data_IF_850077628139
#
_entry.id   IF_850077628139
#
_cell.length_a   1.000
_cell.length_b   1.000
_cell.length_c   1.000
_cell.angle_alpha   90.00
_cell.angle_beta   90.00
_cell.angle_gamma   90.00
#
_symmetry.space_group_name_H-M   'P 1'
#
loop_
_entity.id
_entity.type
_entity.pdbx_description
1 polymer ?
#
# COMPACT_ATOMS: atom_id res chain seq x y z
N UNK A 1 -26.65 2.85 -11.30
CA UNK A 1 -25.23 2.83 -11.82
C UNK A 1 -25.73 3.08 -13.43
N UNK A 2 -24.78 4.04 -14.28
CA UNK A 2 -24.41 3.97 -15.62
C UNK A 2 -23.07 3.23 -15.95
N UNK A 3 -23.25 1.89 -16.49
CA UNK A 3 -22.20 1.05 -16.49
C UNK A 3 -21.28 1.83 -18.24
N UNK A 4 -21.91 2.50 -18.60
CA UNK A 4 -21.09 3.24 -20.23
C UNK A 4 -20.10 4.39 -19.26
N UNK A 5 -20.75 5.03 -18.77
CA UNK A 5 -19.97 6.14 -17.94
C UNK A 5 -18.88 5.72 -16.86
N UNK A 6 -19.17 4.31 -16.17
CA UNK A 6 -17.78 4.18 -15.59
C UNK A 6 -17.18 3.82 -16.56
N UNK A 7 -17.35 2.92 -17.49
CA UNK A 7 -16.33 2.39 -18.67
C UNK A 7 -15.39 3.69 -19.02
N UNK A 8 -16.34 4.63 -19.21
CA UNK A 8 -15.49 5.93 -20.20
C UNK A 8 -14.41 6.76 -18.86
N UNK A 9 -15.43 6.81 -17.93
CA UNK A 9 -14.58 6.97 -16.63
C UNK A 9 -13.30 6.24 -16.57
N UNK A 10 -13.40 5.27 -16.27
CA UNK A 10 -11.78 4.29 -16.17
C UNK A 10 -10.80 4.67 -17.15
N UNK A 11 -11.30 4.21 -18.59
CA UNK A 11 -10.22 4.35 -19.79
C UNK A 11 -9.99 6.13 -19.61
N UNK A 12 -10.77 6.56 -19.22
CA UNK A 12 -10.02 8.33 -19.42
C UNK A 12 -8.81 8.41 -17.98
N UNK A 13 -9.20 7.64 -16.89
CA UNK A 13 -8.17 7.69 -15.87
C UNK A 13 -7.09 7.23 -16.04
N UNK A 14 -7.17 5.86 -16.58
CA UNK A 14 -5.93 5.36 -17.37
C UNK A 14 -5.42 5.90 -17.99
N UNK A 15 -5.75 6.93 -19.21
CA UNK A 15 -5.29 7.89 -20.09
C UNK A 15 -4.27 8.92 -19.05
N UNK A 16 -4.93 9.49 -17.69
CA UNK A 16 -4.10 10.77 -17.31
C UNK A 16 -3.04 9.85 -16.51
N UNK A 17 -1.89 10.67 -16.65
CA UNK A 17 -0.08 9.76 -15.86
C UNK A 17 -0.33 10.34 -14.55
N UNK A 18 -0.17 8.92 -13.83
CA UNK A 18 -0.02 9.66 -12.16
C UNK A 18 1.23 8.30 -11.49
N UNK A 19 2.21 8.58 -12.23
CA UNK A 19 3.47 7.23 -11.57
C UNK A 19 3.51 8.02 -10.46
N UNK A 20 4.27 6.99 -9.31
CA UNK A 20 4.21 7.94 -8.11
C UNK A 20 5.45 8.66 -8.33
N UNK A 21 5.06 9.80 -7.53
CA UNK A 21 5.77 10.94 -7.40
C UNK A 21 5.77 12.16 -8.26
N UNK A 22 4.32 12.12 -9.24
CA UNK A 22 4.15 12.34 -10.09
C UNK A 22 2.22 12.60 -10.66
N UNK A 23 1.94 12.54 -9.59
CA UNK A 23 0.46 12.71 -9.52
C UNK A 23 -0.55 13.36 -9.83
N UNK A 24 -0.05 15.33 -10.06
CA UNK A 24 -0.42 16.17 -9.61
C UNK A 24 -1.73 16.48 -10.65
N UNK A 25 -1.45 15.60 -11.71
CA UNK A 25 -2.59 15.62 -12.70
C UNK A 25 -4.08 15.26 -12.91
N UNK A 26 -3.65 13.70 -12.33
CA UNK A 26 -4.68 12.81 -11.91
C UNK A 26 -5.35 13.57 -10.49
N UNK A 27 -5.02 13.87 -9.37
CA UNK A 27 -5.20 14.76 -8.19
C UNK A 27 -6.48 15.64 -8.76
N UNK A 28 -6.07 16.60 -9.39
CA UNK A 28 -6.51 17.87 -9.65
C UNK A 28 -7.58 17.26 -10.65
N UNK A 29 -7.63 16.04 -11.78
CA UNK A 29 -8.70 15.70 -12.21
C UNK A 29 -9.66 15.24 -11.42
N UNK A 30 -9.20 14.32 -10.45
CA UNK A 30 -10.03 13.61 -9.21
C UNK A 30 -10.85 14.70 -8.00
N UNK A 31 -10.23 16.16 -8.06
CA UNK A 31 -10.25 17.07 -6.79
C UNK A 31 -11.87 17.92 -7.86
N UNK A 32 -11.73 17.79 -9.35
CA UNK A 32 -12.97 18.76 -10.25
C UNK A 32 -14.30 17.79 -10.08
N UNK A 33 -13.72 16.26 -9.99
CA UNK A 33 -15.01 15.70 -10.30
C UNK A 33 -15.77 15.49 -8.93
N UNK A 34 -14.92 15.39 -8.17
CA UNK A 34 -15.70 15.21 -6.63
C UNK A 34 -16.77 16.78 -6.38
N UNK A 35 -15.82 17.75 -6.79
CA UNK A 35 -16.18 19.52 -6.47
C UNK A 35 -17.84 19.21 -7.59
N UNK A 36 -17.34 18.85 -8.95
CA UNK A 36 -18.54 18.61 -9.79
C UNK A 36 -19.76 17.95 -8.99
N UNK A 37 -19.42 16.94 -8.25
CA UNK A 37 -20.30 15.89 -7.46
C UNK A 37 -20.92 16.84 -6.20
N UNK A 38 -20.47 18.06 -6.56
CA UNK A 38 -21.13 18.28 -4.98
C UNK A 38 -20.41 18.46 -3.30
N UNK A 39 -19.45 17.40 -3.69
CA UNK A 39 -18.93 17.00 -2.13
C UNK A 39 -18.19 18.20 -1.99
N UNK A 40 -17.74 18.43 -0.09
CA UNK A 40 -16.72 19.77 0.09
C UNK A 40 -15.32 18.59 -0.22
N UNK A 41 -14.65 18.97 -1.02
CA UNK A 41 -13.29 18.62 -1.26
C UNK A 41 -12.12 19.38 -0.25
N UNK A 42 -11.07 19.00 0.31
CA UNK A 42 -9.75 19.46 0.68
C UNK A 42 -8.58 18.39 0.14
N UNK A 43 -8.00 19.41 -0.08
CA UNK A 43 -6.75 18.42 -0.42
C UNK A 43 -5.35 18.58 1.18
N UNK A 44 -4.53 17.52 1.22
CA UNK A 44 -4.05 16.88 2.39
C UNK A 44 -2.47 17.56 1.24
N UNK A 45 -1.84 18.28 1.74
CA UNK A 45 -0.74 18.67 1.40
C UNK A 45 0.42 18.40 1.85
N UNK A 46 0.42 16.75 1.63
CA UNK A 46 1.89 15.77 1.79
C UNK A 46 3.04 15.05 0.96
N UNK A 47 2.55 15.83 -0.45
CA UNK A 47 3.39 15.45 -1.44
C UNK A 47 5.28 16.20 -1.05
N UNK A 48 5.62 16.98 -0.34
CA UNK A 48 6.30 17.29 -0.02
C UNK A 48 7.18 16.14 0.71
N UNK A 49 6.59 15.85 2.01
CA UNK A 49 6.94 14.39 2.70
C UNK A 49 6.68 13.36 1.60
N UNK A 50 6.01 12.93 0.71
CA UNK A 50 5.89 11.48 -0.08
C UNK A 50 7.33 11.75 -1.03
N UNK A 51 8.18 13.05 -1.36
CA UNK A 51 8.55 12.75 -2.78
C UNK A 51 7.87 13.30 -3.67
N UNK A 52 6.55 13.41 -3.99
CA UNK A 52 5.75 14.11 -4.80
C UNK A 52 5.22 15.19 -5.12
N UNK A 53 4.89 15.79 -6.31
CA UNK A 53 4.10 16.92 -7.09
C UNK A 53 2.47 17.04 -6.26
N UNK A 54 2.56 15.64 -6.17
CA UNK A 54 0.73 15.24 -5.81
C UNK A 54 0.51 15.75 -4.28
N UNK A 55 -0.99 15.40 -4.11
CA UNK A 55 -1.81 15.77 -2.68
C UNK A 55 -2.97 14.92 -2.76
N UNK A 56 -2.89 14.27 -1.52
CA UNK A 56 -3.94 13.68 -0.99
C UNK A 56 -5.45 14.19 -0.83
N UNK A 57 -6.37 14.11 -1.41
CA UNK A 57 -7.57 14.28 -1.00
C UNK A 57 -8.41 13.58 -0.69
N UNK A 58 -9.26 14.40 0.21
CA UNK A 58 -10.38 14.60 1.30
C UNK A 58 -11.62 14.82 0.84
N UNK A 59 -12.65 14.00 0.85
CA UNK A 59 -14.19 14.33 0.17
C UNK A 59 -14.96 14.00 1.38
N UNK A 60 -16.31 14.93 1.57
CA UNK A 60 -17.08 14.56 2.12
C UNK A 60 -18.47 14.80 1.37
N UNK A 61 -19.49 13.45 1.70
CA UNK A 61 -20.88 14.41 0.66
C UNK A 61 -21.75 13.90 2.27
N UNK A 62 -22.61 14.63 2.63
CA UNK A 62 -23.58 14.63 3.78
C UNK A 62 -24.63 13.28 3.32
N UNK A 63 -24.92 12.93 4.57
CA UNK A 63 -25.86 11.54 4.65
C UNK A 63 -26.72 11.05 5.68
N UNK A 64 -27.22 10.06 5.75
CA UNK A 64 -28.23 9.93 7.32
C UNK A 64 -27.26 8.40 8.10
N UNK A 65 -27.47 8.59 9.39
CA UNK A 65 -26.79 7.38 10.40
C UNK A 65 -24.81 7.62 10.42
N UNK A 66 -24.36 6.30 10.52
CA UNK A 66 -23.04 6.20 10.52
C UNK A 66 -22.17 6.65 9.83
N UNK A 67 -21.12 7.09 9.19
CA UNK A 67 -20.03 7.81 8.38
C UNK A 67 -19.28 6.37 8.11
N UNK A 68 -19.33 6.07 6.68
CA UNK A 68 -18.33 5.21 6.03
C UNK A 68 -17.76 6.25 5.11
N UNK A 69 -15.96 5.40 5.66
CA UNK A 69 -15.06 5.97 5.11
C UNK A 69 -14.64 4.63 3.81
N UNK A 70 -14.41 5.39 2.12
CA UNK A 70 -14.10 5.05 1.13
C UNK A 70 -12.47 5.39 0.92
N UNK A 71 -11.51 4.49 0.04
CA UNK A 71 -10.31 4.70 0.00
C UNK A 71 -10.04 4.02 -1.40
N UNK A 72 -8.93 4.59 -1.90
CA UNK A 72 -8.28 4.50 -3.16
C UNK A 72 -7.03 4.86 -3.05
N UNK A 73 -6.10 4.73 -4.23
CA UNK A 73 -4.54 5.49 -4.07
C UNK A 73 -4.96 5.80 -5.66
N UNK A 74 -4.21 7.15 -5.95
CA UNK A 74 -4.33 7.88 -7.11
C UNK A 74 -3.06 7.61 -8.01
N UNK A 75 -2.11 7.11 -7.42
CA UNK A 75 -0.66 7.03 -8.02
C UNK A 75 -0.94 5.28 -8.88
N UNK A 76 0.42 4.70 -9.39
CA UNK A 76 0.66 4.02 -10.36
C UNK A 76 2.23 3.42 -10.09
N UNK A 77 2.28 2.57 -10.77
CA UNK A 77 4.03 1.75 -10.47
C UNK A 77 4.17 2.42 -12.24
N UNK A 78 5.64 2.40 -12.65
CA UNK A 78 5.95 2.39 -13.92
C UNK A 78 6.21 1.12 -14.36
N UNK A 79 6.01 1.30 -15.90
CA UNK A 79 5.58 1.99 -17.12
C UNK A 79 4.08 2.50 -17.41
N UNK A 80 3.82 3.97 -16.94
CA UNK A 80 2.62 4.05 -16.31
C UNK A 80 2.43 5.41 -17.49
N UNK A 81 3.02 5.79 -18.22
CA UNK A 81 2.68 6.62 -18.97
C UNK A 81 2.39 6.42 -20.60
N UNK A 82 1.19 7.23 -21.33
CA UNK A 82 1.02 6.54 -22.45
C UNK A 82 0.39 5.37 -22.70
N UNK A 83 -0.32 4.92 -21.68
CA UNK A 83 -1.51 3.52 -21.21
C UNK A 83 -2.25 3.67 -22.88
N UNK A 84 -2.50 2.87 -23.38
CA UNK A 84 -2.96 2.44 -24.86
C UNK A 84 -4.19 0.76 -24.54
N UNK A 85 -5.67 1.36 -23.99
CA UNK A 85 -6.22 0.57 -23.68
C UNK A 85 -6.55 -0.45 -24.82
N UNK A 86 -6.99 -2.00 -24.48
CA UNK A 86 -7.06 -2.57 -25.90
C UNK A 86 -8.33 -3.46 -25.19
N UNK A 87 -9.41 -3.39 -25.22
CA UNK A 87 -10.79 -4.36 -24.76
C UNK A 87 -10.83 -5.62 -25.83
N UNK A 88 -11.05 -6.69 -25.42
CA UNK A 88 -11.85 -7.64 -25.98
C UNK A 88 -12.31 -8.88 -25.07
N UNK A 89 -13.32 -9.39 -25.67
CA UNK A 89 -14.34 -10.00 -24.97
C UNK A 89 -14.63 -9.68 -23.37
N UNK A 90 -14.79 -8.49 -22.93
CA UNK A 90 -15.30 -7.96 -21.76
C UNK A 90 -14.00 -7.34 -21.00
N UNK A 91 -12.96 -7.85 -21.68
CA UNK A 91 -11.33 -7.67 -20.42
C UNK A 91 -10.35 -6.75 -21.34
N UNK A 92 -10.81 -5.63 -20.08
CA UNK A 92 -9.87 -4.25 -20.49
C UNK A 92 -8.27 -5.06 -20.22
N UNK A 93 -7.06 -4.66 -21.65
CA UNK A 93 -5.74 -4.48 -20.74
C UNK A 93 -4.94 -3.39 -21.65
N UNK A 94 -3.43 -3.35 -20.77
CA UNK A 94 -3.02 -2.12 -21.91
C UNK A 94 -2.37 -3.39 -23.54
N UNK A 95 -1.39 -2.47 -24.41
CA UNK A 95 -1.31 -2.64 -25.41
C UNK A 95 -0.17 -3.44 -24.93
N UNK A 96 0.38 -3.91 -24.03
CA UNK A 96 1.63 -4.63 -23.43
C UNK A 96 3.06 -3.96 -23.46
N UNK A 97 3.13 -2.92 -23.55
CA UNK A 97 4.35 -1.67 -23.39
C UNK A 97 4.35 -0.69 -21.63
N UNK A 98 2.95 -1.10 -21.69
CA UNK A 98 2.82 -0.04 -19.93
C UNK A 98 2.28 -1.36 -19.20
N UNK A 99 1.66 -0.96 -17.73
CA UNK A 99 0.76 -1.25 -17.13
C UNK A 99 -0.49 -0.88 -17.48
N UNK A 100 -1.41 -1.35 -17.12
CA UNK A 100 -2.88 -0.97 -17.28
C UNK A 100 -3.20 0.18 -16.63
N UNK A 101 -2.94 0.44 -15.56
CA UNK A 101 -3.17 1.42 -14.24
C UNK A 101 -4.49 0.79 -13.86
N UNK A 102 -5.38 -0.09 -13.53
CA UNK A 102 -6.34 -0.86 -12.93
C UNK A 102 -6.03 -0.49 -11.42
N UNK A 103 -4.84 -0.96 -10.79
CA UNK A 103 -4.21 -0.79 -9.92
C UNK A 103 -4.04 0.69 -9.81
N UNK A 104 -4.42 1.80 -8.78
CA UNK A 104 -5.96 1.38 -8.18
C UNK A 104 -6.57 2.71 -9.00
N UNK A 105 -6.76 2.54 -10.24
CA UNK A 105 -7.49 3.73 -10.87
C UNK A 105 -8.90 2.87 -10.79
N UNK A 106 -9.36 1.87 -10.85
CA UNK A 106 -10.60 1.07 -10.72
C UNK A 106 -10.92 1.34 -9.45
N UNK A 107 -10.75 1.45 -8.52
CA UNK A 107 -11.19 1.97 -7.03
C UNK A 107 -11.74 2.93 -7.28
N UNK A 108 -10.78 4.23 -7.89
CA UNK A 108 -11.37 5.19 -7.76
C UNK A 108 -12.61 5.52 -9.00
N UNK A 109 -12.23 5.05 -10.03
CA UNK A 109 -13.66 5.04 -11.00
C UNK A 109 -15.03 4.48 -10.39
N UNK A 110 -14.79 3.58 -9.89
CA UNK A 110 -15.94 2.53 -8.94
C UNK A 110 -16.62 3.46 -7.84
N UNK A 111 -15.45 3.96 -7.04
CA UNK A 111 -15.90 5.44 -5.80
C UNK A 111 -16.57 6.56 -6.40
N UNK A 112 -16.18 7.15 -7.40
CA UNK A 112 -16.81 8.33 -8.47
C UNK A 112 -18.52 7.54 -9.05
N UNK A 113 -18.53 7.24 -9.78
CA UNK A 113 -19.55 6.31 -10.14
C UNK A 113 -20.70 5.79 -9.25
N UNK A 114 -20.40 5.23 -7.95
CA UNK A 114 -20.86 4.91 -7.09
C UNK A 114 -21.88 6.42 -6.39
N UNK A 115 -20.99 7.42 -5.72
CA UNK A 115 -21.13 8.83 -5.38
C UNK A 115 -22.43 9.44 -6.31
N UNK A 116 -21.79 9.52 -7.97
CA UNK A 116 -22.90 9.99 -9.02
C UNK A 116 -24.12 9.42 -9.02
N UNK A 117 -23.99 7.75 -9.18
CA UNK A 117 -25.54 7.05 -9.13
C UNK A 117 -26.50 6.97 -7.51
N UNK A 118 -25.37 7.53 -6.28
CA UNK A 118 -26.67 7.93 -5.42
C UNK A 118 -27.32 9.28 -5.71
N UNK A 119 -26.41 10.00 -5.88
CA UNK A 119 -27.07 11.58 -6.17
C UNK A 119 -28.37 11.87 -7.47
N UNK A 120 -27.74 10.99 -8.51
CA UNK A 120 -28.92 11.08 -9.84
C UNK A 120 -30.31 10.62 -9.28
N UNK A 121 -30.19 8.86 -8.70
CA UNK A 121 -31.37 8.54 -8.33
C UNK A 121 -32.05 8.73 -7.20
N UNK A 122 -31.36 10.08 -6.37
CA UNK A 122 -31.81 10.47 -4.97
C UNK A 122 -31.53 9.33 -3.69
N UNK A 123 -30.91 8.36 -4.27
CA UNK A 123 -30.45 7.66 -3.02
C UNK A 123 -30.84 7.78 -1.48
N UNK A 124 -31.37 7.41 -0.66
CA UNK A 124 -30.90 7.94 0.61
C UNK A 124 -29.87 6.84 0.96
N UNK A 125 -28.37 7.13 1.53
CA UNK A 125 -27.40 6.95 2.12
C UNK A 125 -26.99 7.09 2.70
N UNK A 126 -25.71 6.57 3.88
CA UNK A 126 -25.14 7.18 5.10
C UNK A 126 -24.30 8.57 4.50
N UNK A 127 -23.75 8.93 5.50
CA UNK A 127 -22.78 9.71 5.53
C UNK A 127 -20.90 9.42 4.85
N UNK A 128 -20.39 9.48 3.86
CA UNK A 128 -19.14 9.07 2.80
C UNK A 128 -18.66 9.87 3.15
N UNK A 129 -17.46 9.96 3.65
CA UNK A 129 -16.22 10.09 3.54
C UNK A 129 -14.92 9.27 2.61
N UNK A 130 -14.66 10.26 2.05
CA UNK A 130 -13.58 9.52 1.01
C UNK A 130 -11.70 10.21 1.04
N UNK A 131 -11.07 8.77 1.16
CA UNK A 131 -9.32 9.66 1.12
C UNK A 131 -9.06 9.06 -0.28
N UNK A 132 -8.59 9.60 -0.95
CA UNK A 132 -7.60 9.22 -2.12
C UNK A 132 -6.41 9.43 -1.56
N UNK A 133 -5.31 8.81 -1.70
CA UNK A 133 -3.83 8.84 -1.57
C UNK A 133 -3.15 8.80 -2.88
N UNK A 134 -2.16 9.34 -2.26
CA UNK A 134 -0.53 9.41 -3.14
C UNK A 134 0.47 8.93 -2.58
N UNK A 135 1.24 8.39 -3.99
CA UNK A 135 2.46 7.64 -3.53
C UNK A 135 2.30 6.03 -2.13
N UNK A 136 0.88 5.30 -2.63
CA UNK A 136 0.92 4.14 -1.85
C UNK A 136 2.24 3.29 -2.22
N UNK A 137 2.32 2.83 -3.73
CA UNK A 137 3.44 2.23 -4.42
C UNK A 137 5.01 2.36 -3.61
N UNK A 138 5.52 3.51 -3.44
CA UNK A 138 6.23 3.65 -2.63
C UNK A 138 6.58 3.78 -0.71
N UNK A 139 5.26 2.60 -0.58
CA UNK A 139 5.65 2.41 1.10
C UNK A 139 4.04 3.31 1.37
N UNK A 140 3.41 3.10 1.13
CA UNK A 140 1.77 3.79 2.16
C UNK A 140 1.70 5.32 2.02
N UNK A 141 2.68 5.97 1.80
CA UNK A 141 3.03 7.65 2.26
C UNK A 141 2.49 8.60 2.23
N UNK A 142 1.18 8.58 1.15
CA UNK A 142 0.21 8.77 1.49
C UNK A 142 -0.50 8.82 2.49
N UNK A 143 -1.18 7.46 2.81
CA UNK A 143 -2.12 7.16 4.11
C UNK A 143 -1.17 7.41 5.24
N UNK A 144 0.25 7.31 5.14
CA UNK A 144 1.21 7.57 6.60
C UNK A 144 1.23 8.61 6.97
N UNK A 145 0.92 9.55 6.22
CA UNK A 145 0.68 11.16 6.40
C UNK A 145 -0.12 11.72 6.69
N UNK A 146 -1.77 11.61 5.87
CA UNK A 146 -2.52 11.38 5.91
C UNK A 146 -2.99 12.41 7.36
N UNK A 147 -4.60 13.31 7.31
CA UNK A 147 -4.40 13.75 8.45
C UNK A 147 -5.99 12.99 8.95
N UNK A 148 -5.77 12.14 9.64
CA UNK A 148 -7.12 11.49 10.24
C UNK A 148 -7.97 12.18 10.95
N UNK A 149 -7.63 13.31 11.91
CA UNK A 149 -8.69 14.35 12.75
C UNK A 149 -10.03 14.77 11.40
N UNK A 150 -9.98 14.59 10.45
CA UNK A 150 -10.93 14.67 9.25
C UNK A 150 -11.96 13.77 9.08
N UNK A 151 -11.79 12.93 9.23
CA UNK A 151 -12.49 11.89 9.68
C UNK A 151 -13.44 11.59 10.85
N UNK A 152 -14.35 11.23 10.89
CA UNK A 152 -15.26 10.59 11.60
C UNK A 152 -16.10 9.23 11.69
N UNK A 153 -15.42 8.30 10.51
CA UNK A 153 -16.00 6.91 9.99
C UNK A 153 -14.97 6.81 11.35
N UNK A 154 -15.41 5.16 11.57
CA UNK A 154 -15.39 4.33 12.68
C UNK A 154 -15.12 2.85 11.45
N UNK A 155 -15.05 3.17 10.27
CA UNK A 155 -15.14 1.81 9.51
C UNK A 155 -15.15 2.68 8.12
N UNK A 156 -13.92 1.81 7.31
CA UNK A 156 -13.39 1.92 6.24
C UNK A 156 -13.38 0.98 5.30
N UNK A 157 -13.75 1.18 3.63
CA UNK A 157 -13.12 0.09 2.88
C UNK A 157 -12.67 0.50 2.00
N UNK A 158 -10.27 -0.37 2.06
CA UNK A 158 -10.12 0.33 0.84
C UNK A 158 -9.99 -0.63 -0.74
N UNK A 159 -10.08 -0.28 -2.11
CA UNK A 159 -10.17 -0.75 -2.95
C UNK A 159 -8.85 -1.18 -3.55
N UNK A 160 -8.40 -1.81 -3.07
CA UNK A 160 -6.81 -1.87 -3.64
C UNK A 160 -6.28 -3.94 -3.30
N UNK A 161 -7.23 -4.58 -3.92
CA UNK A 161 -7.20 -5.88 -3.70
C UNK A 161 -7.30 -6.47 -5.54
N UNK A 162 -6.79 -7.65 -5.52
CA UNK A 162 -7.16 -8.19 -6.57
C UNK A 162 -8.60 -9.25 -6.91
N UNK A 163 -8.81 -9.90 -6.02
CA UNK A 163 -9.40 -11.03 -6.35
C UNK A 163 -10.87 -10.46 -5.38
N UNK A 164 -12.13 -10.73 -6.83
CA UNK A 164 -13.23 -10.05 -6.72
C UNK A 164 -13.64 -10.83 -5.61
N UNK A 165 -14.72 -10.94 -4.39
CA UNK A 165 -15.04 -11.18 -3.28
C UNK A 165 -13.87 -11.15 -2.23
N UNK A 166 -12.77 -11.45 -2.38
CA UNK A 166 -11.84 -10.90 -1.18
C UNK A 166 -12.26 -9.96 -0.43
N UNK A 167 -12.03 -10.06 0.99
CA UNK A 167 -12.04 -9.16 1.98
C UNK A 167 -10.77 -9.57 2.49
N UNK A 168 -9.73 -8.45 1.96
CA UNK A 168 -8.58 -8.29 2.85
C UNK A 168 -8.51 -7.76 4.76
N UNK A 169 -8.43 -8.67 5.34
CA UNK A 169 -8.94 -8.42 6.95
C UNK A 169 -7.73 -8.42 7.66
N UNK A 170 -6.29 -9.10 7.47
CA UNK A 170 -5.23 -9.00 8.09
C UNK A 170 -4.23 -8.78 7.01
N UNK A 171 -3.14 -8.04 7.73
CA UNK A 171 -2.09 -7.72 6.86
C UNK A 171 -0.33 -7.99 8.01
N UNK A 172 0.88 -7.76 7.59
CA UNK A 172 1.48 -7.68 8.72
C UNK A 172 1.97 -6.16 8.85
N UNK A 173 2.52 -5.90 9.82
CA UNK A 173 3.59 -4.53 9.77
C UNK A 173 4.91 -5.15 9.11
N UNK A 174 5.16 -3.89 8.40
CA UNK A 174 6.72 -3.51 7.94
C UNK A 174 7.63 -3.28 8.14
N UNK A 175 8.77 -3.39 8.57
CA UNK A 175 9.82 -2.29 8.65
C UNK A 175 11.40 -3.11 8.35
N UNK A 176 11.58 -1.63 7.85
CA UNK A 176 12.98 -1.88 7.09
C UNK A 176 14.38 -1.75 7.57
N UNK A 177 15.25 -2.02 8.08
CA UNK A 177 16.06 -2.04 9.05
C UNK A 177 17.37 -1.68 8.04
N UNK A 178 17.99 -0.49 7.96
CA UNK A 178 19.37 -0.17 7.51
C UNK A 178 20.60 -0.07 8.25
N UNK A 179 21.12 -1.00 8.10
CA UNK A 179 22.43 -1.53 9.41
C UNK A 179 23.84 -1.22 8.81
N UNK A 180 24.32 -0.24 9.01
CA UNK A 180 25.84 0.12 8.85
C UNK A 180 26.84 -0.34 9.78
N UNK A 181 28.57 -0.60 9.62
CA UNK A 181 29.36 -0.83 10.46
C UNK A 181 30.33 -0.40 9.66
N UNK A 182 31.56 0.10 11.03
CA UNK A 182 32.17 0.96 11.11
C UNK A 182 33.39 0.43 11.24
N UNK A 183 34.65 -0.18 10.64
CA UNK A 183 35.67 -0.40 11.16
C UNK A 183 36.93 0.55 10.98
N UNK A 184 38.12 0.22 10.86
CA UNK A 184 38.93 1.03 9.98
C UNK A 184 39.96 0.31 9.32
N UNK A 185 40.47 1.51 8.40
CA UNK A 185 41.13 0.74 7.40
C UNK A 185 42.96 0.53 7.76
N UNK A 186 43.39 -0.53 6.90
CA UNK A 186 44.66 -1.09 7.10
C UNK A 186 45.03 -1.20 5.61
N UNK A 187 46.48 -1.23 5.63
CA UNK A 187 47.12 -2.10 4.49
C UNK A 187 47.02 -3.45 4.21
N UNK A 188 46.25 -4.19 3.78
CA UNK A 188 45.85 -5.79 4.06
C UNK A 188 46.94 -6.46 3.90
N UNK A 189 48.41 -6.44 3.01
CA UNK A 189 49.44 -7.39 3.20
C UNK A 189 50.38 -6.43 4.25
N UNK A 190 50.79 -5.45 4.60
CA UNK A 190 51.98 -4.85 5.06
C UNK A 190 51.88 -5.03 6.75
N UNK A 191 50.54 -4.44 6.98
CA UNK A 191 49.84 -4.35 8.94
C UNK A 191 48.32 -4.18 8.64
N UNK A 192 47.90 -5.64 8.51
CA UNK A 192 46.27 -5.93 8.71
C UNK A 192 46.03 -6.09 10.06
N UNK A 193 46.49 -6.23 10.94
CA UNK A 193 46.39 -6.28 12.68
C UNK A 193 46.29 -4.58 12.80
N UNK A 194 46.52 -3.83 12.36
CA UNK A 194 45.82 -2.68 12.55
C UNK A 194 44.72 -2.05 11.61
N UNK A 195 44.01 -2.69 11.52
CA UNK A 195 42.69 -2.99 10.60
C UNK A 195 41.67 -3.17 11.39
N UNK A 196 40.53 -3.22 11.42
CA UNK A 196 39.15 -3.29 12.18
C UNK A 196 38.41 -3.89 11.03
N UNK A 197 38.07 -5.26 10.63
CA UNK A 197 37.38 -5.26 9.27
C UNK A 197 35.77 -5.40 9.25
N UNK A 198 35.20 -4.34 9.12
CA UNK A 198 33.88 -4.26 8.88
C UNK A 198 32.95 -5.54 8.37
N UNK A 199 33.67 -5.86 6.71
CA UNK A 199 32.74 -6.59 5.79
C UNK A 199 32.61 -8.08 7.23
N UNK A 200 33.57 -8.16 8.09
CA UNK A 200 33.70 -9.54 8.53
C UNK A 200 32.83 -9.29 9.59
N UNK A 201 32.55 -8.44 10.53
CA UNK A 201 31.34 -8.04 11.28
C UNK A 201 30.08 -8.18 10.73
N UNK A 202 30.04 -7.14 9.35
CA UNK A 202 28.76 -7.45 8.88
C UNK A 202 27.83 -8.79 8.28
N UNK A 203 29.32 -9.75 7.62
CA UNK A 203 29.09 -10.97 7.15
C UNK A 203 28.33 -12.18 8.60
N UNK A 204 29.52 -11.64 9.97
CA UNK A 204 28.86 -12.40 11.01
C UNK A 204 27.39 -12.70 11.53
N UNK A 205 27.57 -10.95 11.55
CA UNK A 205 25.99 -10.56 12.01
C UNK A 205 24.40 -11.37 11.15
N UNK A 206 24.71 -11.28 9.87
CA UNK A 206 24.20 -11.94 8.80
C UNK A 206 23.87 -13.55 8.48
N UNK A 207 25.43 -13.91 9.37
CA UNK A 207 25.05 -15.27 9.70
C UNK A 207 24.26 -16.17 10.42
N UNK A 208 23.96 -15.11 11.68
CA UNK A 208 22.46 -15.23 12.73
C UNK A 208 21.64 -15.10 12.48
N UNK A 209 21.54 -14.14 11.36
CA UNK A 209 19.91 -13.51 11.50
C UNK A 209 19.01 -14.51 10.09
N UNK A 210 17.99 -15.12 10.89
CA UNK A 210 17.60 -16.12 9.82
C UNK A 210 16.51 -15.41 8.56
N UNK A 211 16.45 -15.79 7.81
CA UNK A 211 15.68 -15.62 6.92
C UNK A 211 15.04 -16.71 5.87
N UNK A 212 13.50 -15.92 5.28
CA UNK A 212 12.81 -16.71 4.91
C UNK A 212 11.19 -16.39 6.18
N UNK A 213 10.86 -17.73 6.40
CA UNK A 213 9.62 -18.34 7.07
C UNK A 213 9.89 -18.44 8.59
N UNK A 214 10.51 -17.55 8.97
CA UNK A 214 11.15 -17.25 10.35
C UNK A 214 10.51 -18.47 11.59
N UNK A 215 9.06 -18.00 11.37
CA UNK A 215 8.06 -18.53 12.14
C UNK A 215 6.49 -18.57 11.26
N UNK A 216 5.50 -18.52 12.37
CA UNK A 216 3.81 -18.66 11.12
C UNK A 216 4.04 -17.59 11.35
N UNK A 217 4.18 -16.60 11.50
CA UNK A 217 3.45 -15.04 11.59
C UNK A 217 4.69 -14.21 10.52
N UNK A 218 5.90 -14.76 10.40
CA UNK A 218 6.98 -13.86 10.57
C UNK A 218 7.99 -14.18 8.85
N UNK A 219 7.75 -13.08 8.32
CA UNK A 219 8.84 -13.55 7.07
C UNK A 219 10.39 -12.38 7.52
N UNK A 220 11.30 -12.68 7.20
CA UNK A 220 12.42 -11.94 7.15
C UNK A 220 13.10 -12.10 5.82
N UNK A 221 14.06 -11.22 5.39
CA UNK A 221 15.01 -11.26 4.51
C UNK A 221 15.71 -10.16 4.60
N UNK A 222 16.91 -10.19 3.87
CA UNK A 222 18.52 -9.28 4.61
C UNK A 222 18.59 -9.30 2.42
N UNK A 223 19.39 -8.07 2.91
CA UNK A 223 19.08 -7.51 0.84
C UNK A 223 20.52 -6.14 1.02
N UNK A 224 20.75 -5.56 0.06
CA UNK A 224 21.78 -4.41 -0.13
C UNK A 224 22.90 -4.56 0.61
N UNK A 225 23.82 -6.16 0.64
CA UNK A 225 25.02 -6.27 1.76
C UNK A 225 25.81 -5.79 0.39
N UNK A 226 26.69 -4.45 1.00
CA UNK A 226 27.86 -3.78 0.49
C UNK A 226 28.99 -3.33 1.46
N UNK A 227 29.74 -3.85 1.11
CA UNK A 227 31.42 -3.65 1.30
C UNK A 227 32.34 -2.84 0.50
N UNK A 228 31.83 -1.87 0.16
CA UNK A 228 33.20 -1.13 -0.72
C UNK A 228 34.68 -1.15 -0.12
N UNK A 229 35.58 -1.24 -1.29
CA UNK A 229 36.40 -1.29 -1.24
C UNK A 229 37.62 -2.05 -2.29
N UNK A 230 39.28 -1.70 -2.16
CA UNK A 230 40.33 -1.92 -2.89
C UNK A 230 40.19 -3.63 -2.27
N UNK A 231 41.13 -4.40 -2.77
CA UNK A 231 41.45 -5.24 -2.42
C UNK A 231 43.01 -5.41 -1.68
N UNK A 232 43.63 -4.70 -1.56
CA UNK A 232 44.57 -4.55 -0.67
C UNK A 232 44.17 -3.49 0.45
N UNK A 233 42.99 -2.86 0.68
CA UNK A 233 42.85 -2.80 2.11
C UNK A 233 41.56 -3.01 2.83
N UNK A 234 42.00 -2.88 3.84
CA UNK A 234 40.70 -3.82 5.45
C UNK A 234 39.58 -3.12 4.85
N UNK A 235 38.47 -3.43 4.69
CA UNK A 235 37.23 -2.72 4.30
C UNK A 235 37.14 -2.34 5.81
N UNK A 236 37.21 -0.81 6.03
CA UNK A 236 36.46 0.07 7.42
C UNK A 236 34.98 -0.13 7.15
N UNK A 237 33.97 0.02 6.33
CA UNK A 237 32.65 0.35 5.86
C UNK A 237 32.22 -1.11 5.45
N UNK A 238 30.82 -1.33 5.64
CA UNK A 238 29.99 -2.25 5.25
C UNK A 238 28.30 -2.53 5.45
N UNK A 239 27.63 -2.51 5.18
CA UNK A 239 26.38 -2.26 5.16
C UNK A 239 25.34 -3.56 4.76
N UNK A 240 24.33 -3.35 5.17
CA UNK A 240 23.23 -4.20 4.43
C UNK A 240 21.54 -3.93 4.67
N UNK A 241 20.05 -3.98 4.33
CA UNK A 241 19.17 -3.78 4.66
C UNK A 241 18.51 -4.81 5.06
N UNK A 242 17.45 -4.98 5.51
CA UNK A 242 16.94 -6.40 6.08
C UNK A 242 15.30 -5.74 6.45
N UNK A 243 14.27 -6.67 6.07
CA UNK A 243 12.95 -6.11 5.64
C UNK A 243 12.47 -7.56 6.94
N UNK A 244 11.15 -6.94 7.63
CA UNK A 244 11.02 -7.80 8.39
C UNK A 244 9.54 -8.07 8.34
N UNK A 245 8.27 -8.56 7.95
CA UNK A 245 7.45 -8.39 8.10
C UNK A 245 6.51 -9.69 9.15
N UNK A 246 5.41 -8.84 9.95
CA UNK A 246 4.74 -9.93 11.34
C UNK A 246 3.62 -9.25 11.41
N UNK A 247 2.89 -10.36 11.18
CA UNK A 247 1.43 -10.13 11.49
C UNK A 247 1.02 -9.85 12.99
N UNK A 248 2.29 -9.56 13.92
CA UNK A 248 1.84 -9.24 14.98
C UNK A 248 3.08 -8.73 15.83
N UNK A 249 2.53 -7.52 16.46
CA UNK A 249 3.58 -6.69 17.08
C UNK A 249 4.70 -7.26 17.65
N UNK A 250 4.00 -7.92 18.95
CA UNK A 250 4.99 -8.71 20.08
C UNK A 250 6.04 -9.21 19.30
N UNK A 251 5.97 -10.18 18.74
CA UNK A 251 6.72 -11.05 17.68
C UNK A 251 7.58 -10.26 16.74
N UNK A 252 7.10 -9.14 15.97
CA UNK A 252 7.83 -7.86 15.44
C UNK A 252 9.29 -7.80 16.24
N UNK A 253 8.45 -6.95 17.19
CA UNK A 253 9.71 -6.61 18.66
C UNK A 253 10.65 -7.54 19.02
N UNK A 254 10.14 -8.60 19.26
CA UNK A 254 11.06 -10.03 19.31
C UNK A 254 12.51 -9.71 18.59
N UNK A 255 12.03 -10.42 17.13
CA UNK A 255 13.05 -10.37 16.15
C UNK A 255 13.32 -8.86 15.85
N UNK A 256 13.50 -8.08 15.85
CA UNK A 256 14.24 -6.36 16.23
C UNK A 256 14.86 -6.79 17.24
N UNK A 257 14.41 -7.16 18.58
CA UNK A 257 16.14 -7.39 19.20
C UNK A 257 16.48 -8.33 18.75
N UNK A 258 16.10 -9.48 18.66
CA UNK A 258 17.01 -10.52 17.97
C UNK A 258 18.10 -10.47 17.08
N UNK A 259 17.70 -9.37 16.25
CA UNK A 259 18.73 -8.46 15.04
C UNK A 259 19.84 -7.67 15.68
N UNK A 260 19.19 -6.93 16.07
CA UNK A 260 19.92 -6.10 17.04
C UNK A 260 20.95 -6.54 17.90
N UNK A 261 20.58 -7.63 18.62
CA UNK A 261 21.80 -8.66 19.11
C UNK A 261 22.60 -9.37 18.58
N UNK A 262 22.05 -9.61 17.69
CA UNK A 262 23.00 -10.49 16.52
C UNK A 262 23.98 -9.11 15.94
N UNK A 263 23.74 -8.48 15.44
CA UNK A 263 24.60 -6.98 15.64
C UNK A 263 25.91 -6.70 16.26
N UNK A 264 25.21 -6.53 17.67
CA UNK A 264 25.67 -6.08 18.76
C UNK A 264 27.28 -7.42 18.94
N UNK A 265 26.48 -8.66 18.84
CA UNK A 265 27.61 -9.44 19.08
C UNK A 265 28.71 -9.80 18.37
N UNK A 266 28.11 -9.43 17.17
CA UNK A 266 28.86 -9.51 15.57
C UNK A 266 30.25 -8.12 15.80
N UNK A 267 29.60 -6.82 16.10
CA UNK A 267 30.59 -5.77 16.77
C UNK A 267 31.52 -6.12 17.73
N UNK A 268 31.02 -6.54 18.90
CA UNK A 268 32.28 -6.70 19.88
C UNK A 268 32.93 -8.01 19.77
N UNK A 269 33.02 -9.01 19.02
CA UNK A 269 33.67 -9.94 18.17
C UNK A 269 35.04 -9.77 17.37
N UNK A 270 34.40 -8.16 16.40
CA UNK A 270 35.31 -7.76 15.59
C UNK A 270 35.75 -6.49 15.61
N UNK A 271 35.23 -5.89 16.93
CA UNK A 271 36.00 -4.79 17.49
C UNK A 271 35.52 -3.39 16.38
N UNK A 272 33.69 -3.93 16.01
CA UNK A 272 33.33 -2.31 14.95
C UNK A 272 32.40 -1.73 15.89
N UNK A 273 32.09 -0.76 15.38
CA UNK A 273 30.98 0.02 15.68
C UNK A 273 29.65 -0.04 14.64
N UNK A 274 28.36 0.45 14.97
CA UNK A 274 27.59 0.18 13.50
C UNK A 274 25.99 1.23 14.55
N UNK A 275 25.28 1.46 13.25
CA UNK A 275 24.42 2.21 13.24
C UNK A 275 23.13 1.69 12.58
N UNK A 276 22.20 1.49 13.19
CA UNK A 276 20.88 0.98 12.99
C UNK A 276 19.83 2.16 13.09
N UNK A 277 19.09 2.05 11.44
CA UNK A 277 17.79 2.91 11.63
C UNK A 277 16.65 2.34 11.40
N UNK A 278 15.28 2.46 11.54
CA UNK A 278 14.09 1.60 10.68
C UNK A 278 13.64 2.42 10.27
N UNK A 279 12.84 1.79 9.46
CA UNK A 279 11.33 2.71 8.55
C UNK A 279 10.40 1.94 8.59
N UNK A 280 9.25 2.53 9.17
CA UNK A 280 7.89 1.19 9.26
C UNK A 280 6.89 1.98 8.08
N UNK A 281 6.93 0.96 7.28
CA UNK A 281 5.66 1.04 6.47
C UNK A 281 4.55 1.09 6.40
N UNK A 282 4.53 -0.70 6.98
CA UNK A 282 2.53 -0.74 7.72
C UNK A 282 2.95 -1.08 9.10
N UNK A 283 1.95 -0.70 9.38
CA UNK A 283 1.28 -1.18 10.73
C UNK A 283 0.48 -2.62 10.61
N UNK A 284 0.30 -3.29 11.55
CA UNK A 284 -0.22 -4.36 11.97
C UNK A 284 -1.71 -4.36 11.65
N UNK A 285 -2.52 -4.88 10.50
CA UNK A 285 -3.91 -4.71 10.23
C UNK A 285 -4.67 -6.28 10.74
N UNK A 286 -5.81 -6.07 11.37
CA UNK A 286 -6.46 -7.26 12.06
C UNK A 286 -7.64 -6.68 12.25
N UNK A 287 -8.83 -7.27 11.55
CA UNK A 287 -10.05 -7.28 11.44
C UNK A 287 -11.21 -8.31 11.71
N UNK A 288 -11.74 -8.28 12.64
CA UNK A 288 -12.58 -9.61 13.15
C UNK A 288 -13.50 -10.12 11.78
N UNK A 289 -13.43 -11.57 11.14
CA UNK A 289 -14.32 -11.81 10.32
C UNK A 289 -16.03 -11.28 10.82
N UNK A 290 -16.22 -11.79 11.98
CA UNK A 290 -17.55 -11.57 12.48
C UNK A 290 -17.67 -10.11 12.65
N UNK A 291 -16.88 -9.31 12.54
CA UNK A 291 -17.06 -7.74 12.92
C UNK A 291 -18.40 -7.45 11.33
N UNK A 292 -19.00 -5.96 11.97
CA UNK A 292 -20.21 -5.80 11.45
C UNK A 292 -19.78 -5.27 10.09
N UNK A 293 -18.47 -4.78 9.54
CA UNK A 293 -18.18 -4.19 8.17
C UNK A 293 -17.96 -5.54 7.38
N UNK A 294 -17.36 -6.41 7.64
CA UNK A 294 -16.99 -7.83 7.00
C UNK A 294 -18.69 -8.45 6.96
N UNK A 295 -19.04 -8.17 7.77
CA UNK A 295 -20.51 -9.30 7.72
C UNK A 295 -21.72 -8.84 6.67
N UNK A 296 -21.44 -7.58 6.55
CA UNK A 296 -22.19 -6.31 5.61
C UNK A 296 -21.52 -6.81 4.46
N UNK A 297 -20.25 -6.70 4.42
CA UNK A 297 -19.73 -6.94 3.06
C UNK A 297 -19.97 -8.49 2.47
N UNK A 298 -19.93 -9.08 3.04
CA UNK A 298 -19.99 -10.62 3.13
C UNK A 298 -21.86 -10.49 2.20
N UNK A 299 -22.75 -10.35 3.03
CA UNK A 299 -23.69 -10.21 3.07
C UNK A 299 -24.23 -9.64 1.30
N UNK A 300 -23.57 -7.93 1.15
CA UNK A 300 -23.37 -7.67 -0.43
C UNK A 300 -22.66 -8.18 -1.29
N UNK A 301 -21.73 -9.18 -1.03
CA UNK A 301 -20.94 -9.57 -2.38
C UNK A 301 -21.82 -10.74 -2.56
N UNK A 302 -22.74 -11.56 -1.97
CA UNK A 302 -23.61 -12.69 -2.21
C UNK A 302 -24.76 -12.20 -3.00
N UNK A 303 -25.51 -10.90 -2.39
CA UNK A 303 -26.69 -10.33 -3.49
C UNK A 303 -26.39 -10.30 -5.21
N UNK A 304 -24.54 -9.48 -4.84
CA UNK A 304 -23.94 -9.46 -6.34
C UNK A 304 -23.43 -10.63 -6.94
N UNK A 305 -23.74 -11.86 -6.35
CA UNK A 305 -23.09 -13.08 -7.35
C UNK A 305 -21.96 -13.18 -7.13
N UNK A 306 -21.51 -12.47 -5.98
CA UNK A 306 -19.97 -13.35 -5.73
C UNK A 306 -19.66 -14.13 -4.51
N UNK A 307 -19.03 -15.45 -4.09
CA UNK A 307 -18.57 -15.77 -3.07
C UNK A 307 -17.56 -15.06 -2.22
N UNK A 308 -18.13 -14.39 -0.85
CA UNK A 308 -17.65 -13.79 -0.66
C UNK A 308 -16.28 -14.42 0.87
N UNK A 309 -14.78 -14.31 0.98
CA UNK A 309 -14.43 -14.88 1.81
C UNK A 309 -12.99 -13.67 2.54
N UNK A 310 -12.98 -14.13 3.81
CA UNK A 310 -11.71 -13.45 4.17
C UNK A 310 -10.07 -13.86 3.92
N UNK A 311 -9.13 -13.12 3.73
CA UNK A 311 -8.30 -13.22 3.26
C UNK A 311 -6.98 -12.35 3.88
N UNK A 312 -5.58 -13.15 4.39
CA UNK A 312 -4.65 -12.62 4.94
C UNK A 312 -3.68 -12.31 3.56
N UNK A 313 -2.96 -11.12 3.37
CA UNK A 313 -1.77 -10.90 3.01
C UNK A 313 -0.43 -10.53 3.44
N UNK A 314 0.68 -10.76 2.90
CA UNK A 314 1.86 -10.12 2.96
C UNK A 314 2.16 -9.00 2.62
N UNK A 315 1.34 -8.34 1.64
CA UNK A 315 1.42 -7.30 1.02
C UNK A 315 0.92 -6.23 2.03
N UNK A 316 0.97 -4.29 2.17
CA UNK A 316 0.37 -3.71 2.51
C UNK A 316 -0.55 -2.56 1.70
N UNK A 317 -1.42 -1.90 2.22
CA UNK A 317 -2.10 -1.65 1.54
C UNK A 317 -2.33 0.12 2.21
N UNK A 318 -2.95 0.67 2.14
CA UNK A 318 -3.50 1.82 3.33
C UNK A 318 -4.91 1.35 4.43
N UNK A 319 -5.41 0.57 3.97
CA UNK A 319 -6.22 0.03 5.30
C UNK A 319 -4.88 -0.25 6.50
N UNK A 320 -3.97 -0.52 6.33
CA UNK A 320 -2.78 -0.52 7.39
C UNK A 320 -2.82 0.78 8.45
N UNK A 321 -2.83 1.83 7.73
CA UNK A 321 -2.32 3.36 8.01
C UNK A 321 -4.12 3.57 8.87
N UNK A 322 -5.40 3.27 8.13
CA UNK A 322 -6.54 3.44 8.72
C UNK A 322 -6.61 3.37 10.11
N UNK A 323 -6.49 1.59 9.88
CA UNK A 323 -6.89 0.45 11.67
C UNK A 323 -5.86 1.16 12.24
N UNK A 324 -4.21 1.69 12.34
CA UNK A 324 -3.31 2.12 13.01
C UNK A 324 -4.06 3.25 13.52
N UNK A 325 -4.93 3.99 12.99
CA UNK A 325 -5.48 5.27 13.65
C UNK A 325 -6.85 5.55 13.84
N UNK A 326 -7.28 4.01 14.19
CA UNK A 326 -8.11 3.84 14.61
C UNK A 326 -9.58 3.95 14.21
N UNK A 327 -9.50 3.46 12.83
CA UNK A 327 -10.64 3.56 11.62
C UNK A 327 -10.87 1.64 11.47
N UNK A 328 -11.83 0.62 11.94
CA UNK A 328 -11.93 -0.89 11.77
C UNK A 328 -11.46 -0.67 9.29
N UNK A 329 -10.38 -0.84 9.40
CA UNK A 329 -10.38 -0.84 7.54
C UNK A 329 -10.00 -2.01 7.16
N UNK A 330 -11.06 -2.39 6.04
CA UNK A 330 -10.67 -3.74 5.51
C UNK A 330 -10.13 -3.40 3.75
N UNK A 331 -9.50 -4.62 2.85
CA UNK A 331 -9.26 -3.80 1.69
C UNK A 331 -9.66 -4.91 0.63
N UNK A 332 -10.59 -4.62 -0.22
CA UNK A 332 -11.60 -5.29 -1.21
C UNK A 332 -10.94 -5.48 -2.39
N UNK A 333 -11.16 -6.17 -3.32
CA UNK A 333 -10.82 -6.82 -4.18
C UNK A 333 -11.66 -5.98 -5.42
N UNK A 334 -11.10 -5.35 -6.64
CA UNK A 334 -11.48 -4.77 -7.74
C UNK A 334 -11.57 -5.75 -8.74
N UNK A 335 -11.03 -6.73 -8.80
CA UNK A 335 -10.92 -7.92 -10.04
C UNK A 335 -9.84 -7.28 -10.76
N UNK A 336 -8.74 -6.93 -10.49
CA UNK A 336 -7.74 -6.30 -11.16
C UNK A 336 -6.49 -7.77 -10.88
N UNK A 337 -6.07 -7.73 -11.67
CA UNK A 337 -5.17 -8.36 -12.10
C UNK A 337 -3.71 -8.38 -12.56
N UNK A 338 -2.74 -9.51 -12.23
CA UNK A 338 -1.44 -9.14 -13.25
C UNK A 338 -0.99 -7.75 -12.59
N UNK A 339 -1.45 -7.28 -11.55
CA UNK A 339 -0.65 -5.45 -11.09
C UNK A 339 0.74 -5.82 -10.86
N UNK A 340 0.88 -4.60 -11.27
CA UNK A 340 2.42 -4.04 -11.28
C UNK A 340 3.31 -4.63 -12.81
N UNK A 341 2.35 -4.80 -13.48
CA UNK A 341 3.48 -5.54 -14.86
C UNK A 341 2.40 -5.52 -16.03
N UNK A 342 3.36 -5.36 -16.99
CA UNK A 342 2.64 -4.70 -18.35
C UNK A 342 1.25 -5.87 -19.08
N UNK A 343 1.43 -6.87 -17.99
CA UNK A 343 0.30 -8.10 -18.35
C UNK A 343 -1.43 -7.49 -17.35
N UNK A 344 -1.05 -6.67 -16.92
CA UNK A 344 -2.41 -6.12 -16.08
C UNK A 344 -3.29 -6.29 -16.75
N UNK A 345 -4.41 -6.62 -16.18
CA UNK A 345 -5.92 -6.25 -16.79
C UNK A 345 -7.00 -6.23 -15.57
N UNK A 346 -8.28 -6.10 -16.43
CA UNK A 346 -9.53 -5.95 -15.34
C UNK A 346 -10.77 -6.49 -16.17
N UNK A 347 -11.98 -6.81 -16.04
CA UNK A 347 -12.87 -7.65 -16.60
C UNK A 347 -13.97 -6.76 -16.27
N UNK A 348 -14.20 -5.98 -17.64
CA UNK A 348 -15.88 -4.76 -17.32
C UNK A 348 -16.91 -5.24 -15.98
N UNK A 349 -16.95 -6.61 -16.38
CA UNK A 349 -17.97 -7.03 -15.27
C UNK A 349 -17.49 -6.81 -13.76
N UNK A 350 -15.71 -6.72 -13.46
CA UNK A 350 -15.80 -7.08 -12.28
C UNK A 350 -15.36 -5.41 -11.66
N UNK A 351 -15.30 -4.55 -12.79
CA UNK A 351 -15.54 -2.89 -12.65
C UNK A 351 -16.79 -2.97 -12.29
N UNK A 352 -17.78 -3.03 -13.01
CA UNK A 352 -19.63 -2.97 -12.62
C UNK A 352 -19.90 -3.24 -11.29
N UNK A 353 -18.81 -4.50 -10.77
CA UNK A 353 -19.47 -5.29 -9.46
C UNK A 353 -18.58 -3.85 -8.31
N UNK A 354 -17.60 -3.66 -8.67
CA UNK A 354 -16.93 -2.62 -7.56
C UNK A 354 -18.09 -1.99 -7.24
N UNK A 355 -18.25 -1.16 -8.19
CA UNK A 355 -18.62 0.10 -8.26
C UNK A 355 -20.72 -0.36 -7.55
N UNK A 356 -20.90 -1.14 -7.96
CA UNK A 356 -22.50 -1.57 -7.39
C UNK A 356 -21.83 -2.21 -6.21
N UNK A 357 -20.62 -2.60 -5.32
CA UNK A 357 -20.40 -3.08 -4.26
C UNK A 357 -20.41 -1.86 -3.04
N UNK A 358 -19.89 -0.80 -3.57
CA UNK A 358 -19.95 0.81 -2.84
C UNK A 358 -21.29 1.31 -3.04
N UNK A 359 -22.51 1.16 -4.37
CA UNK A 359 -24.06 1.79 -3.77
C UNK A 359 -24.32 0.92 -2.87
N UNK A 360 -24.15 -0.26 -2.77
CA UNK A 360 -24.99 -1.24 -1.72
C UNK A 360 -24.33 -1.28 -0.55
N UNK A 361 -23.31 -0.92 0.07
CA UNK A 361 -22.87 -0.62 1.28
C UNK A 361 -23.27 1.35 1.74
N UNK A 362 -23.28 1.71 0.66
CA UNK A 362 -23.49 3.29 1.09
C UNK A 362 -25.02 3.69 1.57
N UNK A 363 -25.96 2.26 0.86
CA UNK A 363 -27.21 2.26 1.01
C UNK A 363 -28.29 1.42 1.71
N UNK A 364 -27.38 0.33 2.53
CA UNK A 364 -26.94 -0.29 3.23
C UNK A 364 -27.48 0.54 5.42
N UNK A 365 -28.61 0.37 5.40
CA UNK A 365 -28.81 0.96 6.65
C UNK A 365 -29.10 0.32 7.83
#
# INVERSE_FOLDING_TARGET
MNKQRLLDRFLRYINCPSESGSERSFCELIEQELSALGLEVKRGEVGEKCGSNGFNLYAFLPGDGEPLLLSAHLDTVSPGVGIRPVIEDGVIRSSGDTILGADDKSGVAAILEALETLQEGGLAHRPVEVLFSICEELGLLGAKYADYSLFHSKQAIVFDSSANGAVVNRSPANVVLHIAFQGKSAHAGVAPEQGIHALKAAAEAVSHIPCGHVDELTVMNVANFLAPGKTNVVPAQASFDMEIRSFEEETLQKHLRETEQAVKDACEKFGTQYTLSLDRHSDVLYVPEDCKLVTDLFEVYRRLGAEPFCKSTYGGCDATWLFANGIDAVNVGTGMTNAHSTSELIAVSDLERTASLVVEMLTKT
#
